data_IF_569830965393
#
_entry.id   IF_569830965393
#
_cell.length_a   1.000
_cell.length_b   1.000
_cell.length_c   1.000
_cell.angle_alpha   90.00
_cell.angle_beta   90.00
_cell.angle_gamma   90.00
#
_symmetry.space_group_name_H-M   'P 1'
#
loop_
_entity.id
_entity.type
_entity.pdbx_description
1 polymer ?
#
# COMPACT_ATOMS: atom_id res chain seq x y z
N UNK A 1 15.40 -3.41 9.67
CA UNK A 1 14.65 -1.88 9.28
C UNK A 1 13.59 -1.69 10.17
N UNK A 2 13.88 -0.78 10.86
CA UNK A 2 12.69 -0.56 11.55
C UNK A 2 11.21 0.62 11.06
N UNK A 3 12.02 1.38 10.19
CA UNK A 3 11.27 2.45 9.70
C UNK A 3 10.66 2.39 8.31
N UNK A 4 10.52 0.74 7.98
CA UNK A 4 9.93 0.06 7.02
C UNK A 4 8.61 -0.92 7.61
N UNK A 5 7.44 -0.79 6.57
CA UNK A 5 6.61 -1.71 7.00
C UNK A 5 6.76 -3.33 6.72
N UNK A 6 6.21 -4.21 7.06
CA UNK A 6 6.70 -5.63 7.45
C UNK A 6 6.20 -5.96 5.70
N UNK A 7 6.81 -6.91 4.71
CA UNK A 7 6.89 -7.68 3.99
C UNK A 7 5.67 -8.10 3.30
N UNK A 8 4.44 -8.31 4.25
CA UNK A 8 2.82 -8.88 4.55
C UNK A 8 2.25 -7.50 3.44
N UNK A 9 2.87 -6.40 3.38
CA UNK A 9 1.77 -5.37 2.40
C UNK A 9 1.83 -5.73 1.02
N UNK A 10 2.90 -5.57 0.35
CA UNK A 10 3.57 -6.28 -0.54
C UNK A 10 3.21 -7.84 -1.24
N UNK A 11 3.14 -8.52 0.03
CA UNK A 11 2.04 -9.64 -0.40
C UNK A 11 0.78 -9.61 -0.70
N UNK A 12 0.08 -8.91 0.40
CA UNK A 12 -1.36 -8.81 0.40
C UNK A 12 -1.50 -8.11 -0.89
N UNK A 13 -1.10 -6.92 -1.47
CA UNK A 13 -1.47 -6.30 -2.44
C UNK A 13 -0.77 -7.26 -3.78
N UNK A 14 -0.02 -7.97 -4.10
CA UNK A 14 -0.09 -8.27 -5.12
C UNK A 14 -1.15 -9.85 -4.97
N UNK A 15 -1.35 -10.43 -4.07
CA UNK A 15 -2.38 -11.14 -4.11
C UNK A 15 -3.96 -10.47 -4.98
N UNK A 16 -3.97 -9.12 -4.51
CA UNK A 16 -5.27 -8.23 -4.94
C UNK A 16 -4.96 -7.87 -6.23
N UNK A 17 -4.12 -7.86 -6.95
CA UNK A 17 -3.66 -7.52 -8.34
C UNK A 17 -3.46 -8.85 -9.18
N UNK A 18 -3.29 -9.98 -8.32
CA UNK A 18 -2.92 -11.18 -9.43
C UNK A 18 -4.32 -11.83 -9.44
N UNK A 19 -6.15 -11.37 -8.25
CA UNK A 19 -6.89 -12.30 -8.10
C UNK A 19 -7.94 -10.95 -9.48
N UNK A 20 -7.04 -10.02 -9.85
CA UNK A 20 -8.34 -9.88 -10.70
C UNK A 20 -8.19 -10.26 -11.96
N UNK A 21 -9.32 -10.19 -12.85
CA UNK A 21 -9.47 -10.38 -14.64
C UNK A 21 -8.10 -9.74 -15.38
N UNK A 22 -6.93 -10.44 -15.65
CA UNK A 22 -6.18 -10.02 -16.12
C UNK A 22 -6.36 -9.74 -17.24
N UNK A 23 -7.30 -9.67 -18.29
CA UNK A 23 -7.87 -8.98 -19.63
C UNK A 23 -8.10 -7.19 -19.09
N UNK A 24 -8.70 -7.09 -17.84
CA UNK A 24 -9.51 -5.60 -17.41
C UNK A 24 -8.04 -5.07 -16.90
N UNK A 25 -7.21 -6.05 -16.22
CA UNK A 25 -6.12 -4.96 -15.01
C UNK A 25 -5.41 -5.50 -15.49
N UNK A 26 -4.52 -4.47 -16.72
CA UNK A 26 -3.25 -4.57 -17.45
C UNK A 26 -2.49 -3.23 -17.76
N UNK A 27 -1.37 -3.36 -17.72
CA UNK A 27 -0.85 -1.71 -18.07
C UNK A 27 -0.44 -0.63 -16.97
N UNK A 28 -0.41 -1.15 -15.65
CA UNK A 28 -0.84 -0.10 -14.71
C UNK A 28 0.56 -0.82 -13.62
N UNK A 29 0.60 0.56 -12.94
CA UNK A 29 1.91 1.02 -12.11
C UNK A 29 1.06 1.26 -10.57
N UNK A 30 1.09 -0.39 -10.20
CA UNK A 30 0.85 -0.43 -8.96
C UNK A 30 1.17 0.11 -7.57
N UNK A 31 0.75 0.90 -6.59
CA UNK A 31 1.20 1.34 -5.35
C UNK A 31 0.77 0.10 -4.11
N UNK A 32 1.17 -0.25 -3.58
CA UNK A 32 0.56 -1.20 -2.72
C UNK A 32 -0.61 -1.18 -1.53
N UNK A 33 -0.74 0.23 -0.54
CA UNK A 33 -1.59 0.84 0.00
C UNK A 33 -2.75 1.42 -1.04
N UNK A 34 -2.27 2.24 -2.14
CA UNK A 34 -3.56 2.53 -2.85
C UNK A 34 -4.67 0.88 -3.28
N UNK A 35 -4.08 -0.09 -3.83
CA UNK A 35 -4.61 -1.34 -4.28
C UNK A 35 -5.26 -1.83 -3.21
N UNK A 36 -4.39 -1.66 -1.85
CA UNK A 36 -5.25 -2.30 -0.64
C UNK A 36 -6.39 -1.73 -0.21
N UNK A 37 -6.26 -0.35 -0.17
CA UNK A 37 -7.51 0.40 -0.39
C UNK A 37 -8.56 0.38 -1.00
N UNK A 38 -8.03 0.65 -2.46
CA UNK A 38 -9.14 0.52 -3.41
C UNK A 38 -10.01 -1.43 -2.98
N UNK A 39 -9.19 -2.32 -2.46
CA UNK A 39 -9.94 -3.79 -2.16
C UNK A 39 -10.43 -3.46 -0.39
N UNK A 40 -10.62 -2.25 -0.37
CA UNK A 40 -11.52 -1.97 1.40
C UNK A 40 -10.31 -2.07 2.54
N UNK A 41 -9.05 -1.84 2.24
CA UNK A 41 -8.60 -2.04 3.32
C UNK A 41 -8.12 -0.62 4.14
N UNK A 42 -8.77 -0.60 5.78
CA UNK A 42 -8.55 0.44 6.11
C UNK A 42 -7.74 0.74 7.34
N UNK A 43 -7.02 0.03 7.73
CA UNK A 43 -6.19 -0.43 8.54
C UNK A 43 -4.77 -0.79 8.59
N UNK A 44 -4.12 -0.48 7.89
CA UNK A 44 -2.43 -0.37 7.37
C UNK A 44 -1.66 -0.26 8.99
N UNK A 45 -2.09 0.21 10.32
CA UNK A 45 -1.20 -0.29 11.15
C UNK A 45 -0.45 -1.64 11.83
N UNK A 46 -1.28 -2.75 10.82
CA UNK A 46 -0.94 -3.66 11.05
C UNK A 46 0.45 -4.00 10.34
N UNK A 47 0.57 -3.23 9.57
CA UNK A 47 2.14 -3.20 8.58
C UNK A 47 3.36 -2.65 9.11
N UNK A 48 3.16 -1.98 10.05
CA UNK A 48 4.24 -0.81 10.15
C UNK A 48 4.35 -1.44 12.38
N UNK A 49 5.62 -1.03 12.60
CA UNK A 49 5.94 -1.21 13.90
C UNK A 49 6.06 0.17 14.09
N UNK A 50 6.34 0.91 13.55
CA UNK A 50 6.38 2.63 13.93
C UNK A 50 5.12 3.35 13.27
N UNK A 51 5.07 4.57 13.82
CA UNK A 51 3.96 5.73 13.38
C UNK A 51 4.08 5.95 12.14
N UNK A 52 3.34 6.28 11.35
CA UNK A 52 3.06 6.75 10.06
C UNK A 52 4.11 7.26 9.58
N UNK A 53 4.38 8.72 10.16
CA UNK A 53 5.26 9.93 10.30
C UNK A 53 6.85 9.95 9.71
N UNK A 54 6.78 8.78 11.01
CA UNK A 54 8.30 7.85 10.75
C UNK A 54 8.83 6.52 9.79
N UNK A 55 7.84 6.61 9.20
CA UNK A 55 7.99 5.47 7.98
C UNK A 55 8.91 6.58 6.82
N UNK A 56 9.77 5.47 6.02
CA UNK A 56 10.87 5.86 4.95
C UNK A 56 9.78 5.81 3.75
N UNK A 57 9.82 7.00 3.17
CA UNK A 57 9.47 7.05 1.47
C UNK A 57 10.17 6.05 0.78
N UNK A 58 9.58 5.21 -0.45
CA UNK A 58 10.35 4.40 -0.90
C UNK A 58 10.86 5.15 -2.29
N UNK A 59 12.34 4.71 -2.74
CA UNK A 59 12.71 5.59 -3.50
C UNK A 59 12.26 6.13 -5.19
N UNK A 60 11.54 5.41 -5.54
CA UNK A 60 10.60 6.18 -7.15
C UNK A 60 9.34 6.23 -6.45
N UNK A 61 8.61 6.64 -5.58
CA UNK A 61 7.83 7.22 -5.10
C UNK A 61 7.46 8.76 -5.01
N UNK A 62 6.62 9.11 -6.04
CA UNK A 62 6.59 10.85 -5.89
C UNK A 62 5.73 11.21 -4.62
N UNK A 63 5.91 12.78 -4.02
CA UNK A 63 5.79 13.38 -2.92
C UNK A 63 4.13 13.38 -2.94
N UNK A 64 4.04 13.52 -4.35
CA UNK A 64 2.45 14.21 -5.21
C UNK A 64 1.70 12.44 -4.97
N UNK A 65 1.90 11.54 -5.07
CA UNK A 65 1.32 9.84 -5.20
C UNK A 65 0.68 10.07 -4.01
N UNK A 66 -1.09 10.04 -5.34
CA UNK A 66 -2.38 9.86 -4.03
C UNK A 66 -2.43 9.12 -2.78
N UNK A 67 -2.21 9.39 -1.97
CA UNK A 67 -2.63 9.05 -0.62
C UNK A 67 -3.92 8.46 -0.29
N UNK A 68 -4.21 6.58 -0.15
CA UNK A 68 -5.49 6.52 0.19
C UNK A 68 -6.11 7.32 1.60
N UNK A 69 -7.14 7.34 1.33
CA UNK A 69 -8.11 8.77 1.77
C UNK A 69 -7.62 9.08 3.22
N UNK A 70 -8.41 10.07 3.71
CA UNK A 70 -8.35 10.21 5.15
C UNK A 70 -9.03 9.60 6.43
N UNK A 71 -9.55 8.52 5.57
CA UNK A 71 -10.21 7.24 6.43
C UNK A 71 -9.63 6.51 6.69
N UNK A 72 -8.08 6.42 6.62
CA UNK A 72 -7.20 5.29 6.96
C UNK A 72 -6.33 5.58 8.01
N UNK A 73 -6.29 3.98 8.68
CA UNK A 73 -5.88 4.03 9.91
C UNK A 73 -4.31 3.79 9.81
N UNK A 74 -3.36 4.65 9.67
CA UNK A 74 -1.86 4.41 9.50
C UNK A 74 -0.88 4.03 10.68
N UNK A 75 -1.51 4.33 11.87
CA UNK A 75 -1.30 4.08 13.11
C UNK A 75 -1.84 4.48 14.57
#
# INVERSE_FOLDING_TARGET
MRLSRTPEIMADAAYEILTKDSKEFTGNFCIDDVVLHEAGVKDFSKYASVPFNELMPDFFVPDDTPFPGKDVKNS
#
